data_IF_544078322298
#
_entry.id   IF_544078322298
#
_cell.length_a   1.000
_cell.length_b   1.000
_cell.length_c   1.000
_cell.angle_alpha   90.00
_cell.angle_beta   90.00
_cell.angle_gamma   90.00
#
_symmetry.space_group_name_H-M   'P 1'
#
loop_
_entity.id
_entity.type
_entity.pdbx_description
1 polymer ?
#
# COMPACT_ATOMS: atom_id res chain seq x y z
N UNK A 1 -3.92 28.68 14.67
CA UNK A 1 -2.70 29.38 14.33
C UNK A 1 -1.97 27.87 13.66
N UNK A 2 -1.21 26.71 14.68
CA UNK A 2 -0.55 26.16 14.39
C UNK A 2 -0.74 25.28 13.08
N UNK A 3 -2.70 24.69 13.30
CA UNK A 3 -2.46 24.03 11.81
C UNK A 3 -1.96 24.58 10.78
N UNK A 4 -2.65 25.63 10.09
CA UNK A 4 -2.31 26.51 9.22
C UNK A 4 -1.05 25.86 8.79
N UNK A 5 -0.50 26.73 10.10
CA UNK A 5 1.33 26.62 9.83
C UNK A 5 2.22 25.68 8.82
N UNK A 6 1.48 24.16 10.29
CA UNK A 6 1.52 22.50 9.57
C UNK A 6 1.14 22.58 8.17
N UNK A 7 0.34 22.68 7.80
CA UNK A 7 -0.05 22.38 6.66
C UNK A 7 -0.17 23.35 5.23
N UNK A 8 0.32 24.41 5.46
CA UNK A 8 1.29 25.44 4.48
C UNK A 8 2.45 24.94 4.35
N UNK A 9 2.98 23.87 4.57
CA UNK A 9 4.56 22.95 4.46
C UNK A 9 3.90 21.94 3.22
N UNK A 10 3.11 21.19 2.99
CA UNK A 10 2.48 19.81 2.51
C UNK A 10 3.23 20.00 1.22
N UNK A 11 3.11 20.92 0.10
CA UNK A 11 3.25 21.17 -0.77
C UNK A 11 5.17 21.20 -1.23
N UNK A 12 5.89 21.41 -0.15
CA UNK A 12 7.24 21.51 -0.32
C UNK A 12 7.88 19.66 -0.17
N UNK A 13 7.14 19.25 0.33
CA UNK A 13 7.42 17.97 0.94
C UNK A 13 7.61 16.91 -0.36
N UNK A 14 8.71 15.82 0.04
CA UNK A 14 8.91 15.02 -1.03
C UNK A 14 8.84 13.31 -0.18
N UNK A 15 8.09 12.92 -0.48
CA UNK A 15 7.55 11.38 0.35
C UNK A 15 7.99 10.64 -1.05
N UNK A 16 8.80 9.46 -0.27
CA UNK A 16 8.93 7.99 -0.75
C UNK A 16 7.73 7.29 -0.15
N UNK A 17 6.95 6.40 -1.13
CA UNK A 17 6.28 5.15 -0.55
C UNK A 17 6.65 4.13 -1.26
N UNK A 18 7.13 3.53 -0.39
CA UNK A 18 7.49 1.82 -0.52
C UNK A 18 6.63 0.75 -0.29
N UNK A 19 6.25 0.15 -0.68
CA UNK A 19 5.17 -1.20 -0.16
C UNK A 19 4.60 -1.94 -1.06
N UNK A 20 3.78 -2.53 -0.79
CA UNK A 20 2.96 -3.31 -1.66
C UNK A 20 1.65 -2.49 -2.15
N UNK A 21 2.06 -2.42 -3.67
CA UNK A 21 0.40 -1.61 -4.27
C UNK A 21 -0.24 -3.04 -4.75
N UNK A 22 -1.61 -2.74 -4.17
CA UNK A 22 -3.21 -3.24 -4.81
C UNK A 22 -3.68 -2.45 -6.33
N UNK A 23 -4.35 -3.86 -7.05
CA UNK A 23 -5.61 -3.05 -7.58
C UNK A 23 -7.24 -3.23 -6.75
N UNK A 24 -7.69 -2.30 -6.39
CA UNK A 24 -8.65 -2.40 -5.97
C UNK A 24 -9.59 -2.43 -6.93
N UNK A 25 -10.01 -3.36 -7.23
CA UNK A 25 -11.15 -3.69 -8.65
C UNK A 25 -12.41 -3.91 -7.87
N UNK A 26 -13.37 -2.95 -8.07
CA UNK A 26 -14.81 -3.08 -7.55
C UNK A 26 -15.74 -3.10 -8.79
N UNK A 27 -16.62 -4.44 -8.51
CA UNK A 27 -17.36 -4.94 -9.80
C UNK A 27 -18.72 -4.19 -8.96
N UNK A 28 -18.98 -3.61 -9.54
CA UNK A 28 -20.67 -2.89 -9.19
C UNK A 28 -21.94 -3.79 -9.98
N UNK A 29 -22.65 -4.51 -9.12
CA UNK A 29 -23.79 -5.41 -9.58
C UNK A 29 -24.95 -4.81 -9.34
N UNK A 30 -25.92 -4.84 -10.42
CA UNK A 30 -27.09 -4.68 -10.46
C UNK A 30 -28.05 -5.73 -10.35
N UNK A 31 -28.53 -5.75 -9.38
CA UNK A 31 -29.61 -7.11 -9.24
C UNK A 31 -30.97 -7.03 -9.51
N UNK A 32 -31.28 -6.04 -10.20
CA UNK A 32 -32.24 -6.01 -11.13
C UNK A 32 -32.41 -6.41 -12.50
N UNK A 33 -30.97 -6.65 -12.81
CA UNK A 33 -30.19 -7.63 -14.10
C UNK A 33 -30.67 -9.03 -13.94
N UNK A 34 -31.43 -9.51 -13.52
CA UNK A 34 -32.11 -10.95 -13.61
C UNK A 34 -31.52 -12.11 -14.72
N UNK A 35 -30.12 -13.04 -14.35
CA UNK A 35 -29.80 -13.71 -15.83
C UNK A 35 -29.47 -15.08 -14.81
N UNK A 36 -29.71 -16.05 -15.71
CA UNK A 36 -29.21 -17.47 -15.40
C UNK A 36 -28.61 -17.98 -16.51
N UNK A 37 -27.12 -18.88 -16.29
CA UNK A 37 -26.74 -18.85 -17.18
C UNK A 37 -27.33 -20.46 -17.87
N UNK A 38 -26.92 -20.51 -18.98
CA UNK A 38 -27.55 -21.93 -19.83
C UNK A 38 -26.73 -23.05 -19.38
N UNK A 39 -25.65 -22.88 -19.42
CA UNK A 39 -24.77 -23.93 -19.10
C UNK A 39 -24.81 -24.51 -18.11
N UNK A 40 -24.70 -23.82 -16.37
CA UNK A 40 -24.49 -24.40 -15.14
C UNK A 40 -25.97 -24.00 -14.59
N UNK A 41 -27.00 -23.12 -14.99
CA UNK A 41 -28.33 -22.82 -14.15
C UNK A 41 -27.66 -22.20 -13.27
N UNK A 42 -26.75 -21.36 -12.74
CA UNK A 42 -26.32 -20.83 -11.46
C UNK A 42 -26.99 -19.07 -12.11
N UNK A 43 -27.48 -18.43 -11.11
CA UNK A 43 -27.55 -17.21 -10.63
C UNK A 43 -26.45 -16.17 -11.53
N UNK A 44 -26.58 -15.19 -12.70
CA UNK A 44 -25.51 -14.74 -12.87
C UNK A 44 -25.55 -13.11 -12.31
N UNK A 45 -24.25 -12.46 -11.89
CA UNK A 45 -24.06 -11.23 -11.74
C UNK A 45 -23.81 -10.40 -12.63
N UNK A 46 -24.66 -9.56 -12.86
CA UNK A 46 -24.45 -8.52 -13.92
C UNK A 46 -23.91 -7.50 -13.50
N UNK A 47 -22.35 -7.23 -14.26
CA UNK A 47 -21.79 -5.87 -13.78
C UNK A 47 -22.00 -4.40 -14.41
N UNK A 48 -22.62 -3.77 -13.73
CA UNK A 48 -23.21 -2.65 -14.30
C UNK A 48 -21.85 -1.55 -14.49
N UNK A 49 -20.84 -1.76 -13.35
CA UNK A 49 -19.94 -0.87 -13.87
C UNK A 49 -18.54 -0.98 -12.98
N UNK A 50 -17.29 -1.18 -13.36
CA UNK A 50 -16.18 -1.27 -13.05
C UNK A 50 -15.34 -0.26 -12.47
N UNK A 51 -14.91 0.00 -11.08
CA UNK A 51 -14.14 0.94 -10.75
C UNK A 51 -12.23 0.20 -10.69
N UNK A 52 -11.63 0.76 -11.16
CA UNK A 52 -10.52 0.52 -10.96
C UNK A 52 -9.16 1.45 -10.18
N UNK A 53 -8.94 0.91 -8.52
CA UNK A 53 -8.28 2.50 -8.23
C UNK A 53 -6.89 1.98 -7.53
N UNK A 54 -5.84 2.72 -7.35
CA UNK A 54 -4.23 2.39 -6.30
C UNK A 54 -4.77 1.90 -4.71
N UNK A 55 -4.92 0.75 -4.39
CA UNK A 55 -4.80 0.10 -2.97
C UNK A 55 -3.74 -0.25 -2.52
N UNK A 56 -3.89 -0.42 -1.19
CA UNK A 56 -2.61 -0.39 -0.18
C UNK A 56 -1.86 0.77 -0.13
N UNK A 57 -0.31 0.29 -0.49
CA UNK A 57 0.55 1.69 -0.83
C UNK A 57 -0.11 2.92 -1.31
N UNK A 58 -1.01 2.61 -2.49
CA UNK A 58 -1.54 3.31 -3.23
C UNK A 58 -2.83 3.94 -2.67
N UNK A 59 -3.09 3.71 -1.59
CA UNK A 59 -4.48 4.39 -0.76
C UNK A 59 -3.74 5.58 -0.11
N UNK A 60 -2.81 5.14 0.53
CA UNK A 60 -1.60 6.11 1.09
C UNK A 60 -0.88 7.17 0.05
N UNK A 61 -0.43 6.94 -1.47
CA UNK A 61 -0.18 8.05 -2.25
C UNK A 61 -1.42 9.02 -2.42
N UNK A 62 -3.11 7.97 -2.49
CA UNK A 62 -3.74 8.66 -2.84
C UNK A 62 -4.46 9.59 -2.05
N UNK A 63 -3.96 9.91 -0.49
CA UNK A 63 -4.46 10.80 0.52
C UNK A 63 -2.85 12.02 0.39
N UNK A 64 -1.99 11.45 0.14
CA UNK A 64 -0.75 12.38 0.12
C UNK A 64 -0.95 13.52 -0.97
N UNK A 65 -1.44 12.73 -1.74
CA UNK A 65 -2.12 13.43 -3.11
C UNK A 65 -3.21 14.77 -2.48
N UNK A 66 -4.12 14.50 -2.11
CA UNK A 66 -5.29 14.94 -1.49
C UNK A 66 -4.69 15.80 -0.28
N UNK A 67 -3.78 15.83 0.37
CA UNK A 67 -3.34 16.95 1.15
C UNK A 67 -2.71 17.71 0.49
N UNK A 68 -2.28 17.19 -0.79
CA UNK A 68 -1.18 18.70 -1.50
C UNK A 68 0.37 18.23 -1.19
N UNK A 69 0.82 16.99 -1.33
CA UNK A 69 1.99 16.84 -1.21
C UNK A 69 2.96 17.38 -2.33
N UNK A 70 3.94 18.11 -2.59
CA UNK A 70 4.25 18.50 -3.77
C UNK A 70 5.14 17.42 -4.68
N UNK A 71 5.50 16.39 -4.13
CA UNK A 71 6.57 15.21 -5.04
C UNK A 71 6.04 13.92 -4.40
N UNK A 72 5.64 13.25 -5.02
CA UNK A 72 5.36 11.80 -4.52
C UNK A 72 6.25 10.36 -5.42
N UNK A 73 6.78 9.73 -5.13
CA UNK A 73 7.75 8.37 -5.21
C UNK A 73 6.96 7.33 -5.14
N UNK A 74 6.29 6.72 -6.10
CA UNK A 74 5.57 5.29 -5.82
C UNK A 74 6.93 4.49 -6.37
N UNK A 75 7.04 3.29 -4.99
CA UNK A 75 8.17 2.79 -4.86
C UNK A 75 7.23 1.42 -4.27
N UNK A 76 7.07 0.02 -5.70
CA UNK A 76 6.75 -1.13 -5.87
C UNK A 76 6.40 -1.95 -7.27
N UNK A 77 5.72 -2.86 -7.19
CA UNK A 77 5.73 -3.91 -8.00
C UNK A 77 4.11 -3.84 -8.54
N UNK A 78 3.83 -4.37 -10.04
CA UNK A 78 2.88 -5.16 -10.42
C UNK A 78 3.35 -6.33 -11.56
N UNK A 79 2.66 -6.69 -11.79
CA UNK A 79 2.65 -8.37 -12.73
C UNK A 79 2.51 -7.49 -13.89
N UNK A 80 3.18 -7.94 -15.21
CA UNK A 80 2.54 -7.36 -16.61
C UNK A 80 1.00 -8.31 -17.23
N UNK A 81 0.55 -7.81 -16.66
CA UNK A 81 -0.83 -8.40 -16.82
C UNK A 81 -2.45 -7.41 -17.26
N UNK A 82 -3.16 -7.72 -17.57
CA UNK A 82 -4.73 -6.52 -17.37
C UNK A 82 -4.56 -5.70 -15.85
N UNK A 83 -4.13 -6.31 -14.84
CA UNK A 83 -4.74 -5.52 -13.79
C UNK A 83 -3.20 -4.43 -13.56
N UNK A 84 -2.25 -5.26 -13.59
CA UNK A 84 -1.32 -4.54 -13.89
C UNK A 84 -1.10 -3.23 -14.88
N UNK A 85 -1.80 -3.40 -15.82
CA UNK A 85 -1.93 -2.07 -16.74
C UNK A 85 -2.98 -1.10 -16.20
N UNK A 86 -4.13 -1.90 -15.62
CA UNK A 86 -5.08 -0.46 -14.92
C UNK A 86 -4.61 0.13 -13.79
N UNK A 87 -3.64 -0.57 -12.80
CA UNK A 87 -2.78 -0.30 -11.54
C UNK A 87 -1.87 0.74 -11.95
N UNK A 88 -1.20 0.87 -13.34
CA UNK A 88 -0.21 1.43 -13.98
C UNK A 88 -0.90 2.99 -14.51
N UNK A 89 -2.06 2.85 -15.13
CA UNK A 89 -2.67 3.98 -15.56
C UNK A 89 -3.71 4.64 -14.47
N UNK A 90 -4.15 4.00 -13.22
CA UNK A 90 -4.53 4.81 -12.29
C UNK A 90 -3.43 5.35 -11.51
N UNK A 91 -2.13 4.68 -11.14
CA UNK A 91 -0.98 5.60 -10.43
C UNK A 91 -0.77 6.83 -11.18
N UNK A 92 -0.33 6.56 -12.65
CA UNK A 92 -0.02 7.79 -13.63
C UNK A 92 -0.95 8.90 -13.50
N UNK A 93 -1.96 8.57 -13.21
CA UNK A 93 -3.22 9.79 -13.20
C UNK A 93 -3.36 10.95 -12.40
N UNK A 94 -3.05 10.35 -10.78
CA UNK A 94 -2.47 10.83 -9.97
C UNK A 94 -1.54 11.89 -9.69
N UNK A 95 -1.74 12.91 -9.85
CA UNK A 95 -0.62 14.28 -9.64
C UNK A 95 0.43 14.37 -8.76
N UNK A 96 1.41 14.58 -9.15
CA UNK A 96 2.96 14.99 -8.36
C UNK A 96 3.73 13.56 -8.10
N UNK A 97 2.42 12.41 -8.49
CA UNK A 97 3.09 11.32 -8.20
C UNK A 97 4.38 10.69 -9.64
N UNK A 98 5.57 10.12 -9.03
CA UNK A 98 6.23 9.77 -10.00
C UNK A 98 6.28 8.12 -10.43
N UNK A 99 6.42 7.43 -11.20
CA UNK A 99 6.30 6.17 -11.46
C UNK A 99 7.31 5.44 -11.53
N UNK A 100 8.68 6.28 -12.05
CA UNK A 100 9.65 5.47 -12.22
C UNK A 100 10.53 4.36 -11.45
N UNK A 101 10.36 4.07 -10.49
CA UNK A 101 10.28 3.18 -9.33
C UNK A 101 9.13 2.00 -9.25
N UNK A 102 7.92 2.33 -9.91
CA UNK A 102 6.91 1.43 -9.83
C UNK A 102 7.28 0.33 -10.86
N UNK A 103 7.87 -0.78 -11.01
CA UNK A 103 8.37 -1.98 -11.56
C UNK A 103 7.46 -2.79 -12.29
N UNK A 104 7.66 -3.07 -13.35
CA UNK A 104 6.57 -4.73 -14.03
C UNK A 104 7.88 -5.82 -13.73
N UNK A 105 7.12 -6.93 -13.45
CA UNK A 105 7.47 -7.89 -13.97
C UNK A 105 6.77 -9.07 -14.75
N UNK A 106 7.35 -9.81 -15.17
CA UNK A 106 6.21 -10.99 -15.71
C UNK A 106 6.54 -11.96 -15.03
N UNK A 107 7.19 -12.37 -14.14
CA UNK A 107 7.29 -13.46 -12.94
C UNK A 107 6.22 -13.24 -12.24
N UNK A 108 5.66 -12.28 -11.65
CA UNK A 108 4.68 -11.42 -10.53
C UNK A 108 3.14 -11.13 -11.68
N UNK A 109 2.48 -11.82 -10.40
CA UNK A 109 0.99 -11.12 -10.73
C UNK A 109 0.82 -9.67 -9.99
N UNK A 110 0.35 -9.10 -10.47
CA UNK A 110 -0.46 -7.51 -10.23
C UNK A 110 -1.31 -7.85 -8.81
N UNK A 111 -0.95 -7.77 -7.47
CA UNK A 111 -2.03 -8.05 -6.65
C UNK A 111 -3.25 -7.08 -6.76
N UNK A 112 -4.27 -8.17 -6.38
CA UNK A 112 -5.77 -7.20 -6.66
C UNK A 112 -6.52 -7.71 -5.43
N UNK A 113 -7.49 -6.79 -5.09
CA UNK A 113 -8.77 -7.33 -4.26
C UNK A 113 -9.58 -6.81 -5.21
N UNK A 114 -10.59 -7.77 -6.17
CA UNK A 114 -11.47 -7.66 -6.44
C UNK A 114 -12.62 -7.53 -5.73
N UNK A 115 -13.64 -6.94 -5.44
CA UNK A 115 -14.48 -6.77 -4.66
C UNK A 115 -15.86 -6.44 -5.41
N UNK A 116 -16.99 -7.56 -5.80
CA UNK A 116 -17.96 -7.55 -6.20
C UNK A 116 -18.93 -6.68 -4.87
N UNK A 117 -19.64 -5.87 -5.48
CA UNK A 117 -20.61 -4.96 -4.75
C UNK A 117 -21.96 -4.86 -5.48
N UNK A 118 -22.98 -5.27 -4.37
CA UNK A 118 -24.28 -5.32 -4.54
C UNK A 118 -25.01 -3.60 -4.53
N UNK A 119 -24.95 -3.17 -5.75
CA UNK A 119 -25.47 -1.79 -5.56
C UNK A 119 -26.82 -1.92 -5.47
N UNK A 120 -27.54 -1.00 -4.36
CA UNK A 120 -29.05 -0.40 -4.47
C UNK A 120 -28.99 1.07 -4.36
N UNK A 121 -30.26 1.68 -5.11
CA UNK A 121 -29.93 2.94 -4.79
C UNK A 121 -30.97 3.15 -3.13
N UNK A 122 -29.95 4.69 -2.99
CA UNK A 122 -30.22 4.71 -1.72
C UNK A 122 -29.98 3.87 -0.05
N UNK A 123 -28.79 3.10 -0.79
CA UNK A 123 -28.26 2.26 0.30
C UNK A 123 -26.85 1.71 0.25
N UNK A 124 -26.01 1.42 1.76
CA UNK A 124 -24.86 1.37 1.50
C UNK A 124 -24.62 0.16 0.30
N UNK A 125 -23.10 0.39 -0.09
CA UNK A 125 -22.97 -0.91 -1.15
C UNK A 125 -22.75 -2.33 -0.22
N UNK A 126 -23.59 -3.56 -0.49
CA UNK A 126 -23.32 -5.11 0.32
C UNK A 126 -21.95 -5.47 -0.61
N UNK A 127 -20.93 -5.99 -0.02
CA UNK A 127 -19.85 -6.51 -0.72
C UNK A 127 -20.34 -8.02 -1.06
N UNK A 128 -20.14 -8.84 -1.58
CA UNK A 128 -19.49 -10.02 -1.38
C UNK A 128 -18.58 -10.97 -1.95
N UNK A 129 -18.44 -12.07 -1.26
CA UNK A 129 -16.87 -12.90 -1.75
C UNK A 129 -15.97 -12.19 -2.67
N UNK A 130 -15.04 -12.15 -2.13
CA UNK A 130 -13.63 -11.24 -2.66
C UNK A 130 -13.34 -12.55 -3.70
N UNK A 131 -12.27 -12.08 -4.57
CA UNK A 131 -11.74 -12.84 -5.69
C UNK A 131 -10.32 -11.72 -5.97
N UNK A 132 -9.43 -12.53 -4.64
CA UNK A 132 -7.79 -11.57 -4.88
C UNK A 132 -7.46 -12.64 -5.86
N UNK A 133 -6.38 -11.76 -6.65
CA UNK A 133 -5.11 -12.32 -6.92
C UNK A 133 -3.51 -11.65 -6.31
N UNK A 134 -2.88 -12.57 -5.60
CA UNK A 134 -1.87 -12.29 -5.05
C UNK A 134 -0.55 -13.20 -5.68
N UNK A 135 0.76 -13.31 -5.19
CA UNK A 135 1.55 -14.33 -5.53
C UNK A 135 1.93 -14.78 -4.34
N UNK A 136 2.61 -15.90 -4.88
CA UNK A 136 2.24 -17.16 -3.28
C UNK A 136 3.95 -17.60 -3.55
N UNK A 137 4.60 -17.13 -4.42
CA UNK A 137 6.03 -17.57 -4.17
C UNK A 137 6.72 -16.05 -3.70
N UNK A 138 8.13 -16.37 -3.26
CA UNK A 138 9.34 -15.23 -3.35
C UNK A 138 9.16 -14.09 -4.20
N UNK A 139 9.44 -12.99 -3.73
CA UNK A 139 9.43 -11.91 -4.65
C UNK A 139 11.22 -12.43 -5.49
N UNK A 140 10.80 -12.11 -6.98
CA UNK A 140 12.22 -12.79 -7.56
C UNK A 140 13.61 -11.77 -6.80
N UNK A 141 14.98 -12.25 -6.89
CA UNK A 141 15.99 -11.37 -6.23
C UNK A 141 16.33 -10.08 -6.93
N UNK A 142 16.35 -10.52 -8.22
CA UNK A 142 16.58 -9.04 -9.36
C UNK A 142 15.51 -7.99 -9.00
N UNK A 143 14.40 -8.15 -8.42
CA UNK A 143 12.98 -7.58 -8.90
C UNK A 143 13.37 -6.90 -7.11
N UNK A 144 13.67 -7.63 -6.46
CA UNK A 144 13.81 -7.25 -4.74
C UNK A 144 15.18 -5.97 -4.87
N UNK A 145 16.67 -6.62 -5.43
CA UNK A 145 17.80 -5.59 -5.80
C UNK A 145 17.12 -4.43 -6.39
N UNK A 146 16.65 -4.34 -7.54
CA UNK A 146 15.72 -2.83 -8.04
C UNK A 146 15.28 -1.66 -7.34
N UNK A 147 14.29 -2.60 -6.16
CA UNK A 147 13.40 -2.00 -5.46
C UNK A 147 14.24 -1.07 -4.18
N UNK A 148 15.62 -2.08 -3.74
CA UNK A 148 16.27 -1.46 -2.51
C UNK A 148 17.15 -0.56 -3.36
N UNK A 149 17.87 -0.26 -4.48
CA UNK A 149 17.95 0.47 -5.11
C UNK A 149 17.54 1.58 -5.46
N UNK A 150 16.22 1.66 -5.57
CA UNK A 150 15.46 2.97 -5.69
C UNK A 150 15.05 3.22 -4.63
N UNK A 151 15.05 2.55 -3.46
CA UNK A 151 14.93 3.12 -2.00
C UNK A 151 16.25 4.03 -1.51
N UNK A 152 17.66 3.29 -1.46
CA UNK A 152 18.98 3.92 -1.34
C UNK A 152 19.01 5.11 -2.15
N UNK A 153 18.70 4.73 -2.99
CA UNK A 153 18.77 6.88 -4.58
C UNK A 153 17.86 7.64 -4.02
N UNK A 154 16.69 7.16 -3.53
CA UNK A 154 15.47 8.19 -3.04
C UNK A 154 15.99 8.74 -1.69
N UNK A 155 16.67 7.91 -0.82
CA UNK A 155 16.88 8.48 0.61
C UNK A 155 17.69 9.93 0.64
N UNK A 156 18.70 10.26 -0.35
CA UNK A 156 19.36 11.09 -0.34
C UNK A 156 18.48 12.91 -1.27
N UNK A 157 16.64 12.59 -1.45
CA UNK A 157 16.08 13.44 -1.84
C UNK A 157 15.01 13.37 -1.76
N UNK A 158 14.53 12.36 -0.64
CA UNK A 158 13.38 12.80 0.37
C UNK A 158 13.13 13.28 1.48
N UNK A 159 12.03 13.88 1.89
CA UNK A 159 11.71 13.96 3.28
C UNK A 159 11.82 12.90 4.11
N UNK A 160 10.41 11.78 3.26
CA UNK A 160 10.14 11.14 4.25
C UNK A 160 10.14 9.58 3.79
N UNK A 161 10.23 8.50 3.96
CA UNK A 161 10.13 7.22 3.34
C UNK A 161 9.18 6.60 4.25
N UNK A 162 7.25 6.26 3.50
CA UNK A 162 6.63 5.45 3.84
C UNK A 162 6.55 3.83 3.59
N UNK A 163 7.05 2.86 4.53
CA UNK A 163 7.26 1.25 4.42
C UNK A 163 5.91 1.01 4.79
N UNK A 164 5.34 0.32 3.87
CA UNK A 164 4.06 -0.51 3.75
C UNK A 164 4.00 -2.25 3.35
N UNK A 165 4.12 -3.32 4.31
CA UNK A 165 3.92 -4.50 4.76
C UNK A 165 2.38 -4.74 4.65
N UNK A 166 1.97 -4.95 3.25
CA UNK A 166 0.45 -5.22 3.12
C UNK A 166 -0.25 -6.73 2.83
N UNK A 167 0.84 -7.49 2.46
CA UNK A 167 0.89 -8.94 1.60
C UNK A 167 0.84 -10.09 2.86
N UNK A 168 -0.11 -10.83 3.05
CA UNK A 168 0.06 -11.90 4.11
C UNK A 168 1.01 -12.75 4.46
N UNK A 169 1.89 -13.29 3.18
CA UNK A 169 2.86 -14.15 3.53
C UNK A 169 3.89 -13.45 3.32
N UNK A 170 5.05 -13.52 4.28
CA UNK A 170 5.85 -12.92 3.88
C UNK A 170 6.67 -12.93 2.53
N UNK A 171 7.78 -12.72 2.29
CA UNK A 171 8.22 -12.67 1.03
C UNK A 171 7.95 -12.60 -0.28
N UNK A 172 6.86 -12.86 -0.01
CA UNK A 172 5.83 -12.53 -1.80
C UNK A 172 5.54 -11.18 -1.65
N UNK A 173 5.91 -9.97 -1.37
CA UNK A 173 5.42 -8.38 -2.07
C UNK A 173 6.74 -8.09 -2.08
N UNK A 174 6.89 -6.47 -1.73
CA UNK A 174 7.92 -5.33 -1.52
C UNK A 174 8.71 -5.44 -0.54
N UNK A 175 7.75 -5.91 0.22
CA UNK A 175 8.72 -5.92 2.24
C UNK A 175 9.25 -7.27 2.21
N UNK A 176 10.64 -7.70 2.15
CA UNK A 176 10.84 -9.07 2.04
C UNK A 176 12.45 -8.08 3.23
N UNK A 177 12.71 -9.74 3.84
CA UNK A 177 14.20 -9.18 4.51
C UNK A 177 15.23 -8.61 4.30
N UNK A 178 15.68 -8.66 2.82
CA UNK A 178 16.50 -7.53 1.79
C UNK A 178 16.48 -6.25 2.00
N UNK A 179 14.85 -6.27 2.06
CA UNK A 179 14.38 -4.80 2.21
C UNK A 179 14.32 -4.16 3.46
N UNK A 180 13.97 -5.04 4.11
CA UNK A 180 14.26 -4.57 5.64
C UNK A 180 15.35 -4.40 5.99
N UNK A 181 16.49 -5.46 5.49
CA UNK A 181 18.35 -5.21 5.88
C UNK A 181 18.58 -3.34 4.96
N UNK A 182 18.21 -3.07 3.66
CA UNK A 182 18.47 -2.19 2.91
C UNK A 182 17.63 -0.41 4.28
N UNK A 183 16.48 -1.06 4.38
CA UNK A 183 16.16 0.51 5.78
C UNK A 183 16.96 0.43 6.87
N UNK A 184 17.16 -1.04 7.43
CA UNK A 184 18.24 -0.59 8.57
C UNK A 184 19.71 -0.26 8.24
N UNK A 185 20.18 -0.62 7.09
CA UNK A 185 21.60 0.34 6.34
C UNK A 185 21.17 1.72 6.36
N UNK A 186 20.28 2.50 6.16
CA UNK A 186 19.83 3.65 5.95
C UNK A 186 19.53 4.51 7.31
N UNK A 187 19.38 3.93 8.24
CA UNK A 187 19.06 4.36 9.31
C UNK A 187 20.52 4.21 10.02
N UNK A 188 21.55 3.73 9.85
CA UNK A 188 23.00 3.56 10.38
C UNK A 188 23.90 4.51 9.78
N UNK A 189 23.30 5.55 8.49
CA UNK A 189 24.18 6.16 7.82
C UNK A 189 24.19 7.31 8.66
N UNK A 190 25.55 7.61 9.01
CA UNK A 190 26.03 8.97 9.52
C UNK A 190 25.87 10.26 8.49
N UNK A 191 25.29 11.01 8.58
CA UNK A 191 24.53 11.88 7.44
C UNK A 191 25.94 12.79 7.34
N UNK A 192 26.05 12.93 6.03
CA UNK A 192 27.26 13.64 5.78
C UNK A 192 26.04 15.13 5.09
N UNK A 193 26.10 15.74 5.78
CA UNK A 193 25.53 17.30 5.74
C UNK A 193 24.10 17.56 5.75
N UNK A 194 23.55 16.38 5.26
CA UNK A 194 21.63 16.13 4.72
C UNK A 194 21.49 15.63 6.23
N UNK A 195 19.94 15.88 6.44
CA UNK A 195 19.50 15.15 7.33
C UNK A 195 18.78 13.89 6.64
N UNK A 196 18.64 12.65 6.88
CA UNK A 196 18.18 11.78 6.48
C UNK A 196 16.72 11.97 6.79
N UNK A 197 15.74 10.98 5.75
CA UNK A 197 14.75 11.26 5.69
C UNK A 197 14.26 10.35 6.71
N UNK A 198 12.99 10.51 7.07
CA UNK A 198 11.97 9.63 8.16
C UNK A 198 11.35 8.54 7.55
N UNK A 199 11.58 7.91 8.81
CA UNK A 199 11.34 6.64 7.72
C UNK A 199 10.11 5.83 8.90
N UNK A 200 8.82 5.74 8.50
CA UNK A 200 8.16 5.51 8.34
C UNK A 200 7.51 3.39 8.82
N UNK A 201 7.07 2.94 9.01
CA UNK A 201 6.85 1.48 9.13
C UNK A 201 5.45 1.14 9.59
N UNK A 202 4.53 0.77 8.23
CA UNK A 202 3.34 -0.26 8.81
C UNK A 202 2.86 -1.26 8.43
N UNK A 203 2.79 -2.28 8.85
CA UNK A 203 2.74 -3.93 8.59
C UNK A 203 1.91 -4.45 9.51
N UNK A 204 1.12 -5.05 8.53
CA UNK A 204 -0.32 -5.84 8.84
C UNK A 204 0.07 -7.03 9.71
N UNK A 205 1.31 -8.09 9.31
CA UNK A 205 1.96 -8.80 9.57
C UNK A 205 2.49 -8.83 11.14
N UNK A 206 3.34 -7.82 11.43
CA UNK A 206 3.80 -7.16 12.81
C UNK A 206 4.95 -6.65 12.43
N UNK A 207 6.07 -5.89 13.29
CA UNK A 207 6.96 -5.79 13.21
C UNK A 207 8.26 -6.45 13.72
N UNK A 208 8.05 -7.94 14.17
CA UNK A 208 9.42 -8.53 14.14
C UNK A 208 10.56 -8.36 12.85
N UNK A 209 11.60 -8.42 13.39
CA UNK A 209 12.78 -8.16 12.27
C UNK A 209 12.98 -6.89 11.48
N UNK A 210 11.96 -6.05 11.94
CA UNK A 210 12.14 -4.33 10.99
C UNK A 210 12.76 -3.45 11.92
N UNK A 211 13.66 -2.78 11.47
CA UNK A 211 14.61 -1.59 11.79
C UNK A 211 14.48 -0.67 12.77
N UNK A 212 14.50 0.03 13.97
CA UNK A 212 14.44 1.03 14.51
C UNK A 212 14.43 2.08 13.94
N UNK A 213 12.71 2.54 13.56
CA UNK A 213 12.06 3.22 12.62
C UNK A 213 11.21 3.74 13.54
N UNK A 214 10.36 4.88 12.84
CA UNK A 214 8.68 5.24 13.26
C UNK A 214 7.95 4.29 12.77
N UNK A 215 6.88 3.65 14.08
CA UNK A 215 6.17 2.09 13.87
C UNK A 215 5.10 3.01 13.72
N UNK A 216 3.79 3.06 13.10
CA UNK A 216 2.56 2.87 12.76
C UNK A 216 1.88 2.14 12.78
N UNK A 217 0.74 1.96 13.83
CA UNK A 217 0.31 0.39 14.17
C UNK A 217 -1.51 1.29 14.60
N UNK A 218 -2.41 0.17 14.64
CA UNK A 218 -3.28 -0.05 15.20
C UNK A 218 -3.46 -0.47 16.57
N UNK A 219 -4.37 -0.70 17.51
CA UNK A 219 -4.71 -0.91 18.82
C UNK A 219 -4.51 -2.85 18.15
N UNK A 220 -4.86 -3.70 17.37
CA UNK A 220 -4.78 -5.12 17.55
C UNK A 220 -3.35 -5.25 17.22
N UNK A 221 -2.76 -4.85 16.10
CA UNK A 221 -1.40 -4.81 15.88
C UNK A 221 -0.76 -4.04 17.17
N UNK A 222 -0.55 -3.57 17.81
CA UNK A 222 -0.23 -3.04 18.93
C UNK A 222 -0.40 -4.51 20.40
N UNK A 223 -1.23 -5.28 20.56
CA UNK A 223 -1.68 -5.93 21.36
C UNK A 223 -1.30 -7.16 20.94
N UNK A 224 -1.40 -7.13 19.63
CA UNK A 224 -0.15 -8.53 18.86
C UNK A 224 1.40 -8.89 19.15
N UNK A 225 2.08 -7.28 18.58
CA UNK A 225 3.57 -7.05 18.94
C UNK A 225 3.83 -7.28 20.12
N UNK A 226 2.61 -6.65 21.18
CA UNK A 226 3.18 -6.62 22.79
C UNK A 226 3.06 -7.82 23.41
N UNK A 227 1.89 -8.67 23.18
CA UNK A 227 1.25 -9.21 23.77
C UNK A 227 0.47 -8.78 25.07
N UNK A 228 0.24 -7.46 25.38
CA UNK A 228 -0.69 -6.60 26.40
C UNK A 228 -2.00 -6.36 26.14
N UNK A 229 -2.75 -7.21 27.10
CA UNK A 229 -3.67 -6.95 26.71
C UNK A 229 -4.47 -5.80 27.04
N UNK A 230 -5.20 -4.65 26.21
CA UNK A 230 -5.50 -3.29 26.09
C UNK A 230 -7.20 -3.26 26.12
N UNK A 231 -7.61 -2.46 26.80
CA UNK A 231 -9.24 -2.35 25.79
C UNK A 231 -9.45 -1.26 24.91
N UNK A 232 -9.04 -0.01 25.41
CA UNK A 232 -8.78 0.91 24.24
C UNK A 232 -7.76 1.96 24.18
N UNK A 233 -7.53 3.07 23.33
CA UNK A 233 -6.06 3.43 23.10
C UNK A 233 -5.36 4.50 24.23
N UNK A 234 -6.73 5.05 25.19
CA UNK A 234 -5.78 5.96 26.48
C UNK A 234 -5.17 4.71 27.01
N UNK A 235 -5.11 3.62 27.48
CA UNK A 235 -4.53 3.21 28.29
C UNK A 235 -2.90 2.48 27.97
N UNK A 236 -2.59 2.72 26.91
CA UNK A 236 -1.51 2.45 26.23
C UNK A 236 -0.16 2.79 26.97
N UNK A 237 -0.83 4.47 27.39
CA UNK A 237 0.59 5.39 27.48
C UNK A 237 1.18 4.89 29.14
N UNK A 238 -0.38 4.17 30.15
CA UNK A 238 0.01 3.32 31.50
C UNK A 238 0.94 1.96 30.66
N UNK A 239 0.78 1.26 29.88
CA UNK A 239 1.25 0.03 29.88
C UNK A 239 2.68 0.30 29.23
N UNK A 240 3.19 1.24 28.62
CA UNK A 240 4.06 0.89 27.97
C UNK A 240 5.51 1.94 29.30
N UNK A 241 4.92 2.39 30.45
CA UNK A 241 5.42 3.15 31.03
C UNK A 241 5.81 2.15 31.97
#
# INVERSE_FOLDING_TARGET
>A
KRFKEITSKYSRLRIAVVGDYSLDRYLDIDLSKNETSIETGLPVYNVSDVRAQPGAAGTILSNLVTLGIGELWAVGFCGIDGHGYELCRALKNLPDVKTQYFLKNKKQKTFTYCKPLVIVPDKTPRELNRYDIKNWHPTPHTLQKHLANAVMKLANNVDAIIVLDQVDVPETGVITSSMLETIDKLTKITPSKQLLPIIIGDSRNGFEGWPNIDLKMNLNEFRKMTGISLECLKDIKTAIA
#
